data_IF_236438578991
#
_entry.id   IF_236438578991
#
_cell.length_a   1.000
_cell.length_b   1.000
_cell.length_c   1.000
_cell.angle_alpha   90.00
_cell.angle_beta   90.00
_cell.angle_gamma   90.00
#
_symmetry.space_group_name_H-M   'P 1'
#
loop_
_entity.id
_entity.type
_entity.pdbx_description
1 polymer ?
#
# COMPACT_ATOMS: atom_id res chain seq x y z
N UNK A 1 -75.46 -13.15 22.77
CA UNK A 1 -74.16 -13.51 21.93
C UNK A 1 -73.70 -12.33 21.28
N UNK A 2 -72.33 -12.32 21.04
CA UNK A 2 -71.31 -13.09 21.61
C UNK A 2 -69.87 -12.45 21.40
N UNK A 3 -69.47 -11.74 21.61
CA UNK A 3 -67.44 -11.20 21.83
C UNK A 3 -67.38 -10.83 20.21
N UNK A 4 -66.27 -10.18 19.94
CA UNK A 4 -65.14 -10.38 19.99
C UNK A 4 -64.61 -8.54 19.41
N UNK A 5 -63.86 -8.59 20.65
CA UNK A 5 -62.83 -7.11 20.87
C UNK A 5 -61.53 -7.70 20.06
N UNK A 6 -61.14 -7.33 18.62
CA UNK A 6 -59.83 -6.97 18.19
C UNK A 6 -58.85 -6.02 18.24
N UNK A 7 -58.45 -6.29 19.21
CA UNK A 7 -57.16 -5.18 19.21
C UNK A 7 -55.62 -5.16 18.66
N UNK A 8 -55.91 -4.17 17.83
CA UNK A 8 -54.97 -4.57 16.61
C UNK A 8 -53.81 -3.64 17.39
N UNK A 9 -52.90 -4.26 18.20
CA UNK A 9 -51.65 -3.90 18.28
C UNK A 9 -50.96 -3.40 17.32
N UNK A 10 -50.37 -2.67 16.44
CA UNK A 10 -49.24 -2.03 16.06
C UNK A 10 -48.35 -1.98 16.79
N UNK A 11 -47.68 -3.12 16.64
CA UNK A 11 -45.83 -3.30 17.56
C UNK A 11 -44.99 -2.20 16.63
N UNK A 12 -44.45 -1.27 17.25
CA UNK A 12 -43.41 -0.44 16.69
C UNK A 12 -41.92 -1.15 16.90
N UNK A 13 -41.63 -1.37 15.60
CA UNK A 13 -40.15 -2.20 15.87
C UNK A 13 -39.22 -1.03 15.28
N UNK A 14 -38.49 -0.60 16.33
CA UNK A 14 -37.38 0.18 16.57
C UNK A 14 -36.21 -0.49 16.33
N UNK A 15 -35.45 -0.81 15.38
CA UNK A 15 -34.18 -0.92 15.26
C UNK A 15 -33.06 0.05 15.73
N UNK A 16 -32.98 0.44 16.80
CA UNK A 16 -32.04 1.30 17.51
C UNK A 16 -30.08 0.59 16.59
N UNK A 17 -29.29 0.78 16.14
CA UNK A 17 -28.45 0.53 16.32
C UNK A 17 -27.69 0.97 17.28
N UNK A 18 -27.05 0.16 18.00
CA UNK A 18 -26.40 0.64 19.62
C UNK A 18 -25.08 0.72 18.55
N UNK A 19 -24.21 1.36 18.39
CA UNK A 19 -22.81 1.36 17.79
C UNK A 19 -22.36 3.16 18.05
N UNK A 20 -21.81 3.18 19.36
CA UNK A 20 -20.60 3.96 19.37
C UNK A 20 -20.42 5.36 19.00
N UNK A 21 -20.89 6.40 19.68
CA UNK A 21 -20.77 7.68 19.34
C UNK A 21 -19.90 8.22 20.75
N UNK A 22 -18.42 7.66 20.41
CA UNK A 22 -17.25 8.01 21.13
C UNK A 22 -16.47 8.03 20.47
N UNK A 23 -16.38 8.83 19.15
CA UNK A 23 -15.20 9.72 18.37
C UNK A 23 -14.35 10.32 19.84
N UNK A 24 -13.28 10.08 19.52
CA UNK A 24 -12.22 10.44 20.43
C UNK A 24 -11.62 11.99 19.48
N UNK A 25 -11.62 13.09 20.51
CA UNK A 25 -11.14 14.28 20.08
C UNK A 25 -9.71 14.51 19.31
N UNK A 26 -8.93 13.26 19.72
CA UNK A 26 -7.87 13.40 18.61
C UNK A 26 -8.10 13.89 16.99
N UNK A 27 -9.04 13.33 17.06
CA UNK A 27 -9.29 13.13 15.41
C UNK A 27 -9.49 14.54 15.14
N UNK A 28 -9.91 15.99 15.82
CA UNK A 28 -9.73 17.15 15.46
C UNK A 28 -8.42 17.80 14.76
N UNK A 29 -7.31 17.24 16.36
CA UNK A 29 -6.23 18.04 15.87
C UNK A 29 -5.16 17.72 14.70
N UNK A 30 -5.82 16.43 13.87
CA UNK A 30 -5.02 15.83 13.06
C UNK A 30 -5.30 16.81 11.43
N UNK A 31 -6.72 17.54 11.45
CA UNK A 31 -6.45 18.18 10.01
C UNK A 31 -7.80 19.24 10.37
N UNK A 32 -7.14 20.69 10.36
CA UNK A 32 -7.75 21.95 10.72
C UNK A 32 -8.74 22.27 10.01
N UNK A 33 -8.65 21.56 8.38
CA UNK A 33 -9.70 21.68 7.46
C UNK A 33 -10.97 20.88 7.22
N UNK A 34 -11.08 19.89 7.80
CA UNK A 34 -12.52 19.28 8.42
C UNK A 34 -13.26 20.60 9.06
N UNK A 35 -13.05 21.75 9.67
CA UNK A 35 -13.62 22.20 10.18
C UNK A 35 -14.66 23.51 8.99
N UNK A 36 -13.82 23.19 7.88
CA UNK A 36 -14.12 24.50 6.71
C UNK A 36 -13.77 23.50 5.27
N UNK A 37 -15.25 22.61 5.09
CA UNK A 37 -15.54 22.25 3.74
C UNK A 37 -14.61 21.32 3.08
N UNK A 38 -13.61 21.15 3.16
CA UNK A 38 -12.51 20.43 2.29
C UNK A 38 -10.97 20.70 2.94
N UNK A 39 -10.41 19.41 3.60
CA UNK A 39 -9.62 19.28 3.50
C UNK A 39 -8.36 20.38 2.77
N UNK A 40 -7.45 20.75 2.95
CA UNK A 40 -6.18 21.75 2.87
C UNK A 40 -5.44 20.96 1.81
N UNK A 41 -4.65 21.45 0.84
CA UNK A 41 -4.19 20.47 0.23
C UNK A 41 -2.37 21.09 0.78
N UNK A 42 -1.79 20.25 1.05
CA UNK A 42 0.17 20.19 1.29
C UNK A 42 0.48 20.73 -0.15
N UNK A 43 1.24 21.57 0.60
CA UNK A 43 2.21 22.58 -1.05
C UNK A 43 3.48 22.21 -1.47
N UNK A 44 4.04 21.55 -0.04
CA UNK A 44 5.22 21.37 0.02
C UNK A 44 5.27 19.60 0.15
N UNK A 45 5.25 18.87 -1.13
CA UNK A 45 5.34 17.65 -0.63
C UNK A 45 6.78 17.16 -1.07
N UNK A 46 7.09 15.99 -0.47
CA UNK A 46 8.57 16.16 -0.49
C UNK A 46 8.60 13.84 -0.68
N UNK A 47 7.75 13.57 -0.64
CA UNK A 47 7.92 12.24 -0.41
C UNK A 47 6.30 11.66 -1.17
N UNK A 48 6.64 10.51 -2.07
CA UNK A 48 6.26 9.61 -2.56
C UNK A 48 5.88 8.23 -2.29
N UNK A 49 4.75 7.45 -1.87
CA UNK A 49 5.01 6.28 -1.23
C UNK A 49 3.99 5.32 -2.25
N UNK A 50 4.16 4.48 -2.95
CA UNK A 50 3.53 4.10 -4.04
C UNK A 50 3.52 1.97 -3.42
N UNK A 51 2.62 1.55 -3.43
CA UNK A 51 2.35 0.43 -3.23
C UNK A 51 1.52 -0.75 -4.09
N UNK A 52 2.06 -1.71 -5.23
CA UNK A 52 1.53 -2.04 -5.97
C UNK A 52 1.46 -3.77 -5.79
N UNK A 53 -0.10 -3.94 -6.39
CA UNK A 53 -0.35 -5.21 -6.52
C UNK A 53 -0.39 -5.85 -7.73
N UNK A 54 -0.25 -7.01 -8.56
CA UNK A 54 -0.89 -7.76 -9.35
C UNK A 54 -2.60 -7.70 -9.81
N UNK A 55 -3.52 -7.25 -10.33
CA UNK A 55 -4.70 -7.09 -10.34
C UNK A 55 -4.99 -6.86 -11.25
N UNK A 56 -6.88 -7.38 -11.63
CA UNK A 56 -7.60 -7.20 -12.41
C UNK A 56 -8.51 -6.20 -12.96
N UNK A 57 -9.22 -5.75 -13.50
CA UNK A 57 -9.26 -4.62 -13.86
C UNK A 57 -10.53 -4.49 -15.47
N UNK A 58 -10.56 -3.40 -15.82
CA UNK A 58 -11.10 -2.26 -16.64
C UNK A 58 -10.14 -1.84 -17.77
N UNK A 59 -9.57 -2.11 -18.81
CA UNK A 59 -8.58 -1.22 -19.72
C UNK A 59 -9.22 -0.31 -20.00
N UNK A 60 -8.22 0.06 -20.91
CA UNK A 60 -8.88 1.58 -21.86
C UNK A 60 -9.88 1.34 -22.73
N UNK A 61 -10.39 0.18 -23.24
CA UNK A 61 -11.31 -0.38 -24.16
C UNK A 61 -12.41 -0.45 -23.49
N UNK A 62 -12.54 -0.74 -21.85
CA UNK A 62 -13.69 -1.09 -21.13
C UNK A 62 -13.78 -2.36 -20.75
N UNK A 63 -13.02 -3.73 -21.66
CA UNK A 63 -12.86 -5.03 -21.37
C UNK A 63 -12.15 -5.50 -20.41
N UNK A 64 -12.23 -6.66 -19.81
CA UNK A 64 -11.68 -6.78 -18.45
C UNK A 64 -10.04 -7.05 -19.16
N UNK A 65 -9.49 -6.65 -18.19
CA UNK A 65 -7.89 -6.70 -18.21
C UNK A 65 -6.85 -7.21 -17.00
N UNK A 66 -5.76 -7.38 -17.06
CA UNK A 66 -5.01 -7.17 -16.21
C UNK A 66 -4.16 -6.00 -16.06
N UNK A 67 -3.75 -6.31 -14.62
CA UNK A 67 -2.78 -4.74 -14.48
C UNK A 67 -2.67 -4.41 -13.12
N UNK A 68 -2.81 -3.39 -12.48
CA UNK A 68 -1.89 -2.81 -11.07
C UNK A 68 -3.32 -2.31 -10.62
N UNK A 69 -3.27 -2.90 -9.25
CA UNK A 69 -3.94 -1.85 -8.11
C UNK A 69 -2.96 -1.28 -7.17
N UNK A 70 -2.57 -0.12 -7.22
CA UNK A 70 -2.15 0.95 -6.60
C UNK A 70 -2.85 1.80 -5.32
N UNK A 71 -1.65 1.71 -3.93
CA UNK A 71 -1.89 2.15 -3.16
C UNK A 71 -0.94 3.33 -2.54
N UNK A 72 -1.67 4.75 -3.38
CA UNK A 72 -0.42 6.19 -2.98
C UNK A 72 -0.98 7.09 -2.02
N UNK A 73 0.40 7.16 -1.31
CA UNK A 73 0.51 7.77 -0.26
C UNK A 73 1.88 9.32 -0.30
N UNK A 74 1.36 10.61 0.00
CA UNK A 74 2.01 12.04 -0.18
C UNK A 74 2.22 12.15 1.22
N UNK A 75 3.67 12.30 1.57
CA UNK A 75 3.70 13.21 2.65
C UNK A 75 4.47 14.49 2.35
N UNK A 76 4.20 15.49 2.87
CA UNK A 76 5.15 16.55 3.64
C UNK A 76 6.01 16.65 4.26
N UNK A 77 7.30 17.66 4.39
CA UNK A 77 8.11 17.51 5.51
C UNK A 77 8.05 16.88 6.70
N UNK A 78 6.87 17.44 7.68
CA UNK A 78 6.63 17.67 8.90
C UNK A 78 5.39 16.41 9.19
N UNK A 79 5.00 16.04 8.06
CA UNK A 79 3.81 15.26 8.35
C UNK A 79 3.77 13.62 8.25
N UNK A 80 3.64 12.69 9.34
CA UNK A 80 4.02 11.09 9.17
C UNK A 80 3.10 10.75 8.83
N UNK A 81 1.95 11.37 8.64
CA UNK A 81 0.51 10.92 7.40
C UNK A 81 0.31 11.15 6.50
N UNK A 82 -0.60 10.49 5.27
CA UNK A 82 -0.90 11.35 4.19
C UNK A 82 -1.50 12.24 3.80
N UNK A 83 -1.08 12.95 3.09
CA UNK A 83 -1.65 14.36 2.69
C UNK A 83 -2.34 14.18 1.30
N UNK A 84 -3.66 15.29 1.61
CA UNK A 84 -4.38 15.67 0.39
C UNK A 84 -2.96 16.10 -0.35
N UNK A 85 -3.06 16.32 -1.68
CA UNK A 85 -2.07 16.91 -3.01
C UNK A 85 -2.87 17.26 -4.01
N UNK A 86 -2.47 18.35 -4.61
CA UNK A 86 -3.08 19.68 -5.38
C UNK A 86 -1.78 19.63 -6.78
N UNK A 87 -1.78 19.53 -7.89
CA UNK A 87 -1.08 18.40 -8.97
C UNK A 87 -1.27 17.55 -9.81
N UNK A 88 -0.34 18.05 -10.63
CA UNK A 88 -0.65 16.55 -11.73
C UNK A 88 0.20 15.30 -11.32
N UNK A 89 -0.54 14.30 -11.53
CA UNK A 89 0.23 13.15 -11.14
C UNK A 89 0.54 12.15 -12.68
N UNK A 90 1.59 11.76 -12.45
CA UNK A 90 1.87 10.41 -13.95
C UNK A 90 2.32 9.20 -12.94
N UNK A 91 1.60 8.60 -13.53
CA UNK A 91 2.05 7.12 -13.59
C UNK A 91 2.73 6.43 -14.52
N UNK A 92 3.85 6.09 -14.74
CA UNK A 92 4.76 5.82 -15.52
C UNK A 92 5.27 3.92 -15.46
N UNK A 93 4.69 3.32 -16.18
CA UNK A 93 4.70 2.02 -16.62
C UNK A 93 5.75 1.78 -17.13
N UNK A 94 6.70 0.61 -17.41
CA UNK A 94 7.56 -0.13 -17.27
C UNK A 94 6.99 -1.22 -18.02
N UNK A 95 7.91 -2.09 -19.30
CA UNK A 95 7.72 -3.78 -18.72
C UNK A 95 9.25 -3.91 -19.56
N UNK A 96 9.32 -5.42 -18.81
CA UNK A 96 10.82 -6.17 -19.12
C UNK A 96 12.09 -5.51 -18.14
N UNK A 97 11.50 -4.86 -17.08
CA UNK A 97 12.19 -4.21 -16.10
C UNK A 97 13.13 -4.92 -15.48
N UNK A 98 14.45 -4.16 -15.57
CA UNK A 98 15.45 -4.87 -15.21
C UNK A 98 16.70 -3.91 -14.46
N UNK A 99 16.44 -4.18 -12.99
CA UNK A 99 16.94 -3.34 -12.15
C UNK A 99 18.42 -3.22 -11.95
N UNK A 100 19.53 -3.98 -13.04
CA UNK A 100 20.66 -4.03 -13.02
C UNK A 100 21.02 -3.74 -14.39
N UNK A 101 20.15 -2.78 -14.80
CA UNK A 101 20.39 -2.67 -16.49
C UNK A 101 21.06 -1.06 -16.45
N UNK A 102 22.08 -0.74 -17.55
CA UNK A 102 23.03 -0.07 -17.28
C UNK A 102 21.77 1.70 -17.59
N UNK A 103 21.00 1.05 -18.25
CA UNK A 103 20.16 2.22 -19.54
C UNK A 103 19.04 2.52 -18.80
N UNK A 104 18.40 3.46 -18.66
CA UNK A 104 17.09 3.56 -17.97
C UNK A 104 15.57 2.66 -19.22
N UNK A 105 14.85 2.18 -18.37
CA UNK A 105 13.76 1.26 -19.41
C UNK A 105 13.28 2.52 -20.41
N UNK A 106 13.30 1.86 -21.63
CA UNK A 106 12.21 3.07 -22.22
C UNK A 106 10.51 2.86 -21.49
N UNK A 107 10.13 3.95 -21.03
CA UNK A 107 8.05 3.44 -20.88
C UNK A 107 7.28 2.88 -21.91
N UNK A 108 6.62 1.72 -21.12
CA UNK A 108 5.76 1.49 -22.20
C UNK A 108 4.43 2.16 -22.47
N UNK A 109 3.81 3.12 -20.86
CA UNK A 109 3.19 3.59 -21.08
C UNK A 109 2.86 4.83 -19.96
N UNK A 110 2.56 5.90 -20.08
CA UNK A 110 1.92 6.55 -19.07
C UNK A 110 0.61 7.78 -19.00
N UNK A 111 0.42 6.93 -17.71
CA UNK A 111 -0.95 7.77 -17.39
C UNK A 111 -0.77 9.10 -16.46
N UNK A 112 -1.44 10.52 -17.01
CA UNK A 112 -1.27 11.86 -16.21
C UNK A 112 -2.84 11.75 -16.17
N UNK A 113 -2.78 12.22 -14.69
CA UNK A 113 -3.88 12.61 -14.18
C UNK A 113 -4.20 14.24 -13.78
N UNK A 114 -5.23 14.82 -14.18
CA UNK A 114 -4.74 16.33 -13.36
C UNK A 114 -5.69 16.13 -12.03
N UNK A 115 -5.39 17.46 -11.20
CA UNK A 115 -5.47 17.46 -10.02
C UNK A 115 -6.94 17.09 -10.01
N UNK A 116 -8.07 17.35 -10.63
CA UNK A 116 -9.40 16.89 -10.19
C UNK A 116 -9.44 15.85 -10.78
N UNK A 117 -9.27 15.16 -11.69
CA UNK A 117 -9.19 13.40 -11.87
C UNK A 117 -8.50 12.47 -10.38
N UNK A 118 -7.78 13.39 -10.64
CA UNK A 118 -6.71 12.44 -9.28
C UNK A 118 -7.12 12.22 -8.08
N UNK A 119 -8.04 13.59 -7.48
CA UNK A 119 -9.00 13.61 -6.44
C UNK A 119 -9.90 12.55 -6.05
N UNK A 120 -10.63 12.02 -7.26
CA UNK A 120 -11.58 11.17 -7.05
C UNK A 120 -10.87 9.83 -6.97
N UNK A 121 -10.12 9.53 -6.82
CA UNK A 121 -8.94 8.42 -6.09
C UNK A 121 -8.52 8.51 -4.83
N UNK A 122 -9.58 9.53 -4.57
CA UNK A 122 -8.95 9.93 -2.97
C UNK A 122 -9.38 9.01 -1.70
N UNK A 123 -8.69 8.34 -0.54
CA UNK A 123 -9.39 7.99 0.83
C UNK A 123 -8.82 8.61 1.79
N UNK A 124 -9.69 8.45 3.00
CA UNK A 124 -8.91 9.08 4.18
C UNK A 124 -9.37 8.01 4.67
N UNK A 125 -8.27 7.51 5.78
CA UNK A 125 -8.30 6.26 6.85
C UNK A 125 -7.21 6.63 8.27
N UNK A 126 -6.75 5.71 8.17
CA UNK A 126 -5.52 5.81 9.79
C UNK A 126 -4.34 5.84 9.20
N UNK A 127 -4.02 5.99 8.25
CA UNK A 127 -2.63 6.55 7.67
C UNK A 127 -2.66 8.18 7.13
N UNK A 128 -3.94 8.70 6.68
CA UNK A 128 -4.37 9.67 6.30
C UNK A 128 -4.62 9.85 4.94
N UNK A 129 -4.52 10.92 4.00
CA UNK A 129 -5.21 10.88 3.01
C UNK A 129 -4.27 9.33 2.02
N UNK A 130 -5.14 8.89 1.10
CA UNK A 130 -4.50 7.93 0.22
C UNK A 130 -5.31 7.77 -1.02
N UNK A 131 -4.32 7.16 -2.32
CA UNK A 131 -5.25 7.64 -3.52
C UNK A 131 -5.27 5.79 -3.68
N UNK A 132 -6.55 5.52 -4.55
CA UNK A 132 -6.44 3.87 -4.46
C UNK A 132 -7.03 3.61 -6.36
N UNK A 133 -5.38 3.35 -6.80
CA UNK A 133 -5.90 3.45 -8.21
C UNK A 133 -5.90 1.98 -9.03
N UNK A 134 -6.22 1.86 -10.34
CA UNK A 134 -5.93 0.59 -11.18
C UNK A 134 -5.50 1.29 -12.34
N UNK A 135 -3.99 0.21 -12.71
CA UNK A 135 -3.11 0.88 -14.12
C UNK A 135 -3.98 -0.40 -14.95
N UNK A 136 -4.39 -0.52 -15.95
CA UNK A 136 -4.37 -1.43 -16.66
C UNK A 136 -2.94 -1.31 -17.55
N UNK A 137 -2.24 -2.94 -17.59
CA UNK A 137 -1.15 -3.06 -18.52
C UNK A 137 -1.81 -3.39 -19.83
N UNK A 138 -0.96 -2.46 -20.63
CA UNK A 138 -1.31 -2.13 -22.29
C UNK A 138 -0.90 -3.02 -23.13
N UNK A 139 -0.41 -3.81 -23.06
CA UNK A 139 0.83 -4.95 -23.72
C UNK A 139 -0.01 -6.45 -23.45
N UNK A 140 -1.18 -6.86 -25.02
CA UNK A 140 -1.46 -7.92 -24.85
C UNK A 140 -0.92 -9.05 -25.43
N UNK A 141 0.40 -8.94 -25.67
CA UNK A 141 1.11 -9.93 -26.21
C UNK A 141 1.70 -10.71 -25.30
N UNK A 142 2.01 -10.42 -24.11
CA UNK A 142 3.42 -11.04 -23.10
C UNK A 142 2.41 -12.23 -22.23
N UNK A 143 2.41 -13.41 -21.89
CA UNK A 143 2.57 -14.41 -21.08
C UNK A 143 2.90 -13.83 -19.67
N UNK A 144 4.04 -14.37 -19.32
CA UNK A 144 4.25 -13.43 -18.03
C UNK A 144 5.40 -11.91 -18.07
N UNK A 145 5.35 -10.98 -17.57
CA UNK A 145 6.80 -10.33 -17.68
C UNK A 145 6.67 -9.50 -15.94
N UNK A 146 7.83 -9.30 -16.13
CA UNK A 146 8.70 -7.95 -14.71
C UNK A 146 7.90 -6.57 -15.20
N UNK A 147 7.53 -6.41 -14.38
CA UNK A 147 7.35 -4.41 -14.69
C UNK A 147 7.57 -3.72 -13.36
N UNK A 148 7.77 -3.04 -13.63
CA UNK A 148 8.15 -1.33 -12.76
C UNK A 148 6.90 -0.32 -12.88
N UNK A 149 6.88 0.16 -11.80
CA UNK A 149 5.78 1.75 -11.93
C UNK A 149 6.59 2.40 -10.80
N UNK A 150 6.49 3.56 -11.55
CA UNK A 150 6.63 5.11 -10.90
C UNK A 150 5.35 6.24 -11.10
N UNK A 151 5.91 6.73 -9.67
CA UNK A 151 4.46 8.00 -9.63
C UNK A 151 5.40 9.22 -9.35
N UNK A 152 4.93 10.21 -10.28
CA UNK A 152 5.12 11.47 -10.13
C UNK A 152 4.12 12.34 -9.65
N UNK A 153 4.72 13.15 -9.07
CA UNK A 153 3.80 14.46 -8.58
C UNK A 153 4.34 15.58 -9.16
N UNK A 154 3.67 16.50 -10.43
CA UNK A 154 4.23 17.75 -10.48
C UNK A 154 3.23 18.79 -9.93
N UNK A 155 4.33 19.09 -8.96
CA UNK A 155 3.62 19.99 -7.87
C UNK A 155 2.88 21.97 -8.86
N UNK A 156 2.03 22.52 -7.93
CA UNK A 156 1.88 23.82 -8.94
C UNK A 156 3.01 24.56 -9.07
N UNK A 157 3.94 24.62 -8.50
CA UNK A 157 5.51 25.67 -8.62
C UNK A 157 6.41 24.70 -9.78
N UNK A 158 5.67 23.63 -10.38
CA UNK A 158 6.46 22.96 -11.25
C UNK A 158 7.31 21.77 -10.93
N UNK A 159 7.99 21.69 -9.10
CA UNK A 159 8.56 20.62 -8.80
C UNK A 159 8.12 19.74 -9.06
N UNK A 160 9.01 18.28 -9.20
CA UNK A 160 8.56 16.96 -9.40
C UNK A 160 9.32 16.50 -8.14
N UNK A 161 8.21 15.50 -7.47
CA UNK A 161 8.23 14.48 -6.72
C UNK A 161 8.19 13.12 -6.95
N UNK A 162 9.03 12.40 -7.12
CA UNK A 162 8.98 11.18 -7.79
C UNK A 162 8.90 9.95 -7.29
N UNK A 163 8.15 8.77 -6.65
CA UNK A 163 8.30 7.56 -5.78
C UNK A 163 9.50 6.58 -6.61
N UNK A 164 10.39 5.58 -5.76
CA UNK A 164 11.14 4.96 -6.40
C UNK A 164 10.31 4.23 -7.09
N UNK A 165 10.61 3.17 -8.24
CA UNK A 165 10.36 2.18 -8.82
C UNK A 165 9.80 1.15 -8.24
N UNK A 166 9.13 0.81 -8.52
CA UNK A 166 8.40 -0.52 -7.97
C UNK A 166 7.95 -1.66 -8.76
N UNK A 167 8.79 -2.85 -8.51
CA UNK A 167 9.11 -3.92 -9.50
C UNK A 167 7.23 -5.03 -8.61
N UNK A 168 7.38 -5.01 -10.23
CA UNK A 168 5.80 -6.44 -9.77
C UNK A 168 6.03 -7.35 -11.20
N UNK A 169 5.73 -8.26 -10.56
CA UNK A 169 5.26 -9.28 -11.52
C UNK A 169 4.33 -9.83 -12.21
N UNK A 170 3.83 -9.29 -13.31
CA UNK A 170 2.19 -9.44 -13.81
C UNK A 170 2.12 -11.07 -14.22
N UNK A 171 1.25 -11.88 -13.45
CA UNK A 171 1.34 -13.51 -13.74
C UNK A 171 0.35 -13.32 -15.32
N UNK A 172 1.20 -14.78 -16.11
CA UNK A 172 0.80 -15.23 -17.00
C UNK A 172 -0.44 -16.09 -16.86
N UNK A 173 -1.25 -16.61 -18.17
CA UNK A 173 -2.54 -16.75 -18.13
C UNK A 173 -2.51 -18.40 -16.92
N UNK A 174 -1.31 -18.78 -17.21
CA UNK A 174 -0.89 -20.46 -16.38
C UNK A 174 -0.32 -20.16 -15.01
N UNK A 175 0.24 -19.07 -14.33
CA UNK A 175 1.13 -18.70 -13.40
C UNK A 175 0.49 -17.86 -12.41
N UNK A 176 -0.64 -18.29 -12.01
CA UNK A 176 -1.46 -17.29 -10.90
C UNK A 176 -0.78 -17.57 -9.63
N UNK A 177 -0.47 -18.57 -9.06
CA UNK A 177 0.51 -18.33 -7.99
C UNK A 177 1.82 -18.28 -7.52
N UNK A 178 2.93 -17.95 -8.34
CA UNK A 178 3.94 -17.23 -8.32
C UNK A 178 4.32 -15.61 -8.66
N UNK A 179 3.17 -15.04 -8.71
CA UNK A 179 3.13 -13.40 -9.01
C UNK A 179 2.99 -12.92 -7.61
N UNK A 180 2.12 -13.31 -6.97
CA UNK A 180 2.41 -12.54 -5.16
C UNK A 180 3.35 -13.08 -4.96
N UNK A 181 4.10 -14.27 -5.00
CA UNK A 181 5.07 -14.48 -3.74
C UNK A 181 6.64 -13.78 -4.22
N UNK A 182 6.33 -12.79 -5.48
CA UNK A 182 7.29 -12.23 -6.00
C UNK A 182 7.38 -10.71 -5.77
N UNK A 183 6.32 -10.04 -5.45
CA UNK A 183 6.07 -8.11 -5.35
C UNK A 183 7.71 -8.00 -4.48
N UNK A 184 8.19 -7.66 -4.58
CA UNK A 184 9.56 -6.98 -4.00
C UNK A 184 9.67 -5.74 -3.85
N UNK A 185 8.41 -5.07 -3.86
CA UNK A 185 8.12 -3.41 -3.29
C UNK A 185 7.98 -3.17 -2.15
N UNK A 186 8.35 -3.70 -1.45
CA UNK A 186 9.00 -2.58 0.17
C UNK A 186 9.62 -3.50 1.21
N UNK A 187 9.30 -4.86 1.05
CA UNK A 187 10.17 -5.64 2.97
C UNK A 187 11.58 -6.45 1.50
N UNK A 188 12.45 -5.43 1.97
CA UNK A 188 13.85 -5.51 2.08
C UNK A 188 13.54 -5.84 3.84
N UNK A 189 13.46 -7.30 4.15
CA UNK A 189 14.05 -7.03 5.67
C UNK A 189 14.97 -7.43 5.97
N UNK A 190 15.40 -6.05 6.62
CA UNK A 190 16.69 -5.92 7.10
C UNK A 190 16.11 -6.62 8.19
N UNK A 191 16.52 -8.03 8.43
CA UNK A 191 16.64 -9.19 9.40
C UNK A 191 17.11 -8.30 10.83
N UNK A 192 16.12 -7.78 11.43
CA UNK A 192 16.43 -6.66 13.04
C UNK A 192 17.43 -7.58 13.53
N UNK A 193 18.54 -7.15 13.81
CA UNK A 193 19.53 -8.15 14.64
C UNK A 193 18.94 -8.40 15.68
N UNK A 194 19.05 -9.83 15.77
CA UNK A 194 18.50 -10.34 17.30
C UNK A 194 18.96 -9.50 18.71
N UNK A 195 18.10 -9.29 19.25
CA UNK A 195 18.32 -8.07 20.50
C UNK A 195 19.39 -8.90 21.53
N UNK A 196 19.60 -10.15 21.30
CA UNK A 196 20.00 -11.53 22.35
C UNK A 196 21.88 -10.99 21.34
N UNK A 197 21.77 -11.03 20.42
CA UNK A 197 22.46 -11.02 19.56
C UNK A 197 23.36 -10.05 20.08
N UNK A 198 23.34 -8.93 20.37
CA UNK A 198 23.68 -7.08 20.55
C UNK A 198 24.28 -7.23 22.05
N UNK A 199 23.45 -7.55 22.98
CA UNK A 199 24.23 -8.17 24.52
C UNK A 199 24.61 -8.86 24.46
N UNK A 200 24.90 -10.37 23.72
CA UNK A 200 26.43 -10.72 23.31
C UNK A 200 27.83 -10.19 22.78
N UNK A 201 27.30 -9.46 22.28
CA UNK A 201 28.69 -8.81 21.77
C UNK A 201 29.09 -7.15 22.46
N UNK A 202 28.30 -6.52 23.62
CA UNK A 202 28.89 -5.65 24.29
C UNK A 202 29.46 -6.43 25.54
N UNK A 203 29.75 -7.70 25.47
CA UNK A 203 30.17 -8.48 27.23
C UNK A 203 31.42 -9.61 25.94
N UNK A 204 32.55 -8.79 25.70
CA UNK A 204 33.78 -9.24 25.28
C UNK A 204 34.69 -8.31 24.89
N UNK A 205 35.53 -7.74 25.38
CA UNK A 205 36.89 -6.70 25.38
C UNK A 205 38.02 -8.28 25.75
N UNK A 206 38.60 -8.40 25.01
CA UNK A 206 40.23 -8.03 24.84
C UNK A 206 40.99 -9.11 23.69
N UNK A 207 41.73 -8.86 22.78
CA UNK A 207 42.40 -9.35 21.76
C UNK A 207 43.47 -10.50 22.02
N UNK A 208 44.36 -11.21 21.31
CA UNK A 208 44.15 -11.78 20.12
C UNK A 208 44.63 -12.72 19.94
N UNK A 209 43.99 -13.70 18.72
CA UNK A 209 44.83 -14.63 17.96
C UNK A 209 44.24 -16.37 17.99
N UNK A 210 43.59 -16.45 16.72
CA UNK A 210 43.70 -18.13 16.20
C UNK A 210 42.99 -17.91 15.10
N UNK A 211 43.56 -18.51 14.16
CA UNK A 211 42.73 -19.13 12.94
C UNK A 211 41.61 -19.46 12.85
N UNK A 212 41.06 -18.59 11.60
CA UNK A 212 39.60 -19.13 11.42
C UNK A 212 39.57 -20.62 10.46
N UNK A 213 38.48 -21.62 11.31
CA UNK A 213 37.59 -22.89 10.91
C UNK A 213 36.36 -21.96 9.91
N UNK A 214 36.18 -22.40 9.15
CA UNK A 214 35.05 -22.62 8.36
C UNK A 214 33.60 -22.87 8.92
N UNK A 215 32.72 -22.25 9.18
CA UNK A 215 31.95 -22.21 10.22
C UNK A 215 30.35 -23.29 8.94
N UNK A 216 30.57 -24.58 9.74
CA UNK A 216 29.41 -25.45 9.26
C UNK A 216 28.12 -25.68 9.56
N UNK A 217 27.04 -25.10 8.45
CA UNK A 217 25.58 -24.73 8.77
C UNK A 217 24.85 -25.80 9.48
N UNK A 218 24.72 -25.69 10.52
CA UNK A 218 23.87 -26.07 11.50
C UNK A 218 22.15 -25.93 11.10
N UNK A 219 21.16 -26.96 10.98
CA UNK A 219 20.16 -26.54 10.63
C UNK A 219 19.24 -26.53 11.88
N UNK A 220 18.71 -25.09 12.04
CA UNK A 220 18.20 -25.05 13.25
C UNK A 220 16.35 -25.29 12.68
N UNK A 221 15.85 -26.39 13.38
CA UNK A 221 14.30 -26.74 13.05
C UNK A 221 13.46 -26.33 13.67
N UNK A 222 12.55 -25.02 13.33
CA UNK A 222 11.73 -24.14 14.31
C UNK A 222 11.01 -25.17 14.59
N UNK A 223 10.74 -25.23 15.79
CA UNK A 223 9.74 -25.90 16.90
C UNK A 223 7.95 -25.10 16.74
N UNK A 224 7.39 -25.59 15.84
CA UNK A 224 5.89 -25.24 16.15
C UNK A 224 5.18 -25.47 17.10
N UNK A 225 4.85 -24.18 17.56
CA UNK A 225 3.97 -24.22 19.13
C UNK A 225 2.64 -24.14 18.95
N UNK A 226 1.67 -25.30 18.71
CA UNK A 226 0.14 -24.88 18.90
C UNK A 226 -0.29 -24.18 19.96
N UNK A 227 -1.21 -23.06 19.29
CA UNK A 227 -1.92 -22.66 20.77
C UNK A 227 -2.92 -23.46 20.87
N UNK A 228 -3.43 -23.57 21.71
CA UNK A 228 -5.33 -24.47 22.40
C UNK A 228 -5.85 -23.06 22.39
N UNK A 229 -7.01 -23.38 21.40
CA UNK A 229 -8.42 -23.15 21.90
C UNK A 229 -9.18 -23.33 22.77
N UNK A 230 -9.79 -22.28 23.78
CA UNK A 230 -10.33 -22.22 24.94
C UNK A 230 -12.02 -23.09 24.09
N UNK A 231 -12.78 -24.41 25.22
CA UNK A 231 -13.77 -25.06 24.89
C UNK A 231 -14.76 -23.74 25.93
N UNK A 232 -15.70 -23.57 24.66
CA UNK A 232 -17.43 -23.16 25.39
C UNK A 232 -17.65 -24.18 26.46
#
# INVERSE_FOLDING_TARGET
>A
MQFLLLAVMLSAVGCSPTGSFFKSSASLFRDPGRLIGRPSYERDVVKVVALWEAAHGKGMDGKNCRGFAGQILFFGPKVETGVRVHGTVRITLYDGYDPEAEEEPEPLHQFEFTPEAWDVHRGEGTLGHSYSVFVPYVNKHRNQVNCALRVDLVQDDGQVVSSRETEILLPGRDTKNAAAARTRGFIQERRIPDVDALEAAAATTDEPGAQTPLPTARSSQLKSVSIPLPRH
#
